data_IF_188717212480
#
_entry.id   IF_188717212480
#
_cell.length_a   1.000
_cell.length_b   1.000
_cell.length_c   1.000
_cell.angle_alpha   90.00
_cell.angle_beta   90.00
_cell.angle_gamma   90.00
#
_symmetry.space_group_name_H-M   'P 1'
#
loop_
_entity.id
_entity.type
_entity.pdbx_description
1 polymer ?
#
# COMPACT_ATOMS: atom_id res chain seq x y z
N UNK A 1 17.29 30.46 -0.92
CA UNK A 1 16.08 30.55 -0.74
C UNK A 1 14.93 30.94 -1.93
N UNK A 2 13.87 29.74 -1.73
CA UNK A 2 12.88 30.43 -3.08
C UNK A 2 11.95 30.57 -2.50
N UNK A 3 10.69 31.56 -2.48
CA UNK A 3 9.54 32.07 -1.71
C UNK A 3 8.45 31.54 -2.15
N UNK A 4 7.70 30.56 -1.79
CA UNK A 4 6.17 29.62 -2.00
C UNK A 4 6.00 28.66 -1.33
N UNK A 5 5.60 28.21 -0.61
CA UNK A 5 4.32 27.34 0.68
C UNK A 5 4.88 25.85 -0.85
N UNK A 6 5.55 24.80 0.26
CA UNK A 6 5.43 23.47 0.57
C UNK A 6 5.02 22.76 -0.74
N UNK A 7 5.69 22.61 -2.09
CA UNK A 7 5.54 21.92 -3.39
C UNK A 7 5.80 20.84 -2.58
N UNK A 8 4.59 19.58 -2.77
CA UNK A 8 4.69 18.52 -2.29
C UNK A 8 5.75 17.61 -3.49
N UNK A 9 6.81 17.60 -3.11
CA UNK A 9 8.09 17.29 -4.35
C UNK A 9 7.58 15.58 -5.01
N UNK A 10 6.79 15.18 -4.72
CA UNK A 10 6.18 14.02 -5.74
C UNK A 10 4.43 13.59 -4.78
N UNK A 11 3.42 14.00 -5.97
CA UNK A 11 2.67 13.45 -5.68
C UNK A 11 1.73 12.19 -5.67
N UNK A 12 2.94 11.56 -6.35
CA UNK A 12 2.50 9.86 -6.71
C UNK A 12 2.77 9.03 -4.97
N UNK A 13 3.22 9.51 -3.76
CA UNK A 13 3.54 8.88 -2.93
C UNK A 13 2.32 9.82 -2.10
N UNK A 14 2.08 11.32 -1.91
CA UNK A 14 1.79 12.35 -0.35
C UNK A 14 0.84 11.79 -0.25
N UNK A 15 -0.36 11.07 -0.66
CA UNK A 15 -2.15 11.32 -0.68
C UNK A 15 -1.78 9.70 0.49
N UNK A 16 -0.61 8.93 0.58
CA UNK A 16 -0.54 7.95 1.39
C UNK A 16 -0.37 8.47 3.06
N UNK A 17 0.25 9.55 2.98
CA UNK A 17 -0.23 11.03 4.25
C UNK A 17 -1.05 11.52 4.71
N UNK A 18 -2.17 10.96 3.55
CA UNK A 18 -3.58 11.19 4.86
C UNK A 18 -4.01 10.67 5.62
N UNK A 19 -5.33 11.90 5.96
CA UNK A 19 -5.82 11.45 6.81
C UNK A 19 -6.44 10.26 7.01
N UNK A 20 -7.48 10.35 6.00
CA UNK A 20 -7.89 9.14 5.61
C UNK A 20 -6.99 7.61 5.38
N UNK A 21 -6.19 8.07 4.85
CA UNK A 21 -5.32 6.53 4.25
C UNK A 21 -5.40 5.20 4.90
N UNK A 22 -5.10 5.38 6.09
CA UNK A 22 -5.36 3.77 6.91
C UNK A 22 -6.52 2.97 6.96
N UNK A 23 -7.33 3.80 7.29
CA UNK A 23 -8.73 3.57 7.82
C UNK A 23 -9.27 3.00 6.03
N UNK A 24 -8.93 3.68 4.77
CA UNK A 24 -9.49 3.07 3.77
C UNK A 24 -8.94 2.33 3.05
N UNK A 25 -7.35 1.69 3.84
CA UNK A 25 -6.43 0.98 3.26
C UNK A 25 -7.48 -0.63 3.98
N UNK A 26 -7.73 -0.54 5.44
CA UNK A 26 -7.74 -1.59 6.20
C UNK A 26 -9.38 -1.67 5.77
N UNK A 27 -10.44 -1.07 5.69
CA UNK A 27 -11.54 -0.79 5.03
C UNK A 27 -11.40 -1.81 3.65
N UNK A 28 -10.96 -1.25 2.92
CA UNK A 28 -10.60 -1.77 1.40
C UNK A 28 -9.83 -3.71 1.10
N UNK A 29 -9.47 -3.69 2.69
CA UNK A 29 -9.18 -4.99 2.68
C UNK A 29 -10.30 -5.61 3.23
N UNK A 30 -10.81 -5.46 4.07
CA UNK A 30 -12.29 -6.08 4.97
C UNK A 30 -13.13 -6.53 3.59
N UNK A 31 -13.20 -5.18 2.89
CA UNK A 31 -14.43 -5.26 1.55
C UNK A 31 -14.00 -6.77 0.59
N UNK A 32 -12.50 -6.43 0.14
CA UNK A 32 -12.20 -7.75 -0.15
C UNK A 32 -12.28 -9.07 0.43
N UNK A 33 -12.31 -9.24 1.20
CA UNK A 33 -12.49 -10.40 2.13
C UNK A 33 -13.72 -10.91 2.52
N UNK A 34 -14.77 -9.86 2.65
CA UNK A 34 -15.95 -9.92 2.54
C UNK A 34 -16.71 -10.55 1.70
N UNK A 35 -16.10 -9.73 -0.09
CA UNK A 35 -16.45 -10.37 -1.20
C UNK A 35 -16.05 -12.00 -1.52
N UNK A 36 -14.99 -12.48 -1.18
CA UNK A 36 -14.63 -13.59 -1.40
C UNK A 36 -15.37 -14.32 -0.32
N UNK A 37 -15.67 -14.09 1.18
CA UNK A 37 -16.81 -14.99 2.10
C UNK A 37 -17.73 -14.53 1.04
N UNK A 38 -18.52 -14.48 0.33
CA UNK A 38 -19.87 -14.67 -0.10
C UNK A 38 -19.46 -15.22 -1.63
N UNK A 39 -18.71 -15.36 -2.32
CA UNK A 39 -18.64 -16.56 -3.15
C UNK A 39 -19.02 -18.23 -2.83
N UNK A 40 -20.04 -18.48 -3.41
CA UNK A 40 -21.11 -19.53 -2.95
C UNK A 40 -19.93 -20.91 -3.40
N UNK A 41 -18.63 -21.02 -3.01
CA UNK A 41 -18.13 -22.13 -3.34
C UNK A 41 -17.94 -23.51 -2.18
N UNK A 42 -18.53 -24.22 -2.24
CA UNK A 42 -17.92 -25.42 -1.17
C UNK A 42 -16.81 -25.70 -0.59
N UNK A 43 -15.73 -25.00 -1.25
CA UNK A 43 -14.32 -25.30 -0.63
C UNK A 43 -13.73 -24.04 -0.22
N UNK A 44 -14.49 -23.36 0.19
CA UNK A 44 -14.45 -21.65 0.39
C UNK A 44 -14.88 -21.83 2.32
N UNK A 45 -13.80 -22.37 2.72
CA UNK A 45 -13.61 -22.19 4.00
C UNK A 45 -13.09 -21.11 4.62
N UNK A 46 -13.50 -20.40 6.18
CA UNK A 46 -12.79 -19.74 6.48
C UNK A 46 -11.56 -19.34 6.59
N UNK A 47 -10.63 -20.68 6.71
CA UNK A 47 -9.31 -20.60 6.65
C UNK A 47 -8.63 -20.46 5.16
N UNK A 48 -9.21 -21.13 4.24
CA UNK A 48 -9.39 -20.67 3.09
C UNK A 48 -9.20 -19.70 2.97
N UNK A 49 -10.14 -18.69 2.79
CA UNK A 49 -10.45 -17.08 2.49
C UNK A 49 -9.20 -16.10 3.03
N UNK A 50 -9.18 -16.20 4.56
CA UNK A 50 -7.73 -15.61 4.90
C UNK A 50 -6.47 -16.13 4.38
N UNK A 51 -6.47 -17.09 3.67
CA UNK A 51 -5.28 -17.58 2.77
C UNK A 51 -4.99 -16.73 1.99
N UNK A 52 -6.79 -16.50 0.97
CA UNK A 52 -6.35 -16.08 -0.25
C UNK A 52 -6.40 -14.04 -0.31
N UNK A 53 -6.79 -14.36 1.00
CA UNK A 53 -6.65 -12.50 1.22
C UNK A 53 -5.31 -12.36 1.56
N UNK A 54 -4.87 -13.32 1.81
CA UNK A 54 -3.61 -13.26 2.70
C UNK A 54 -2.40 -12.76 1.00
N UNK A 55 -2.15 -14.15 0.47
CA UNK A 55 -1.77 -14.40 -0.81
C UNK A 55 -2.30 -12.72 -2.35
N UNK A 56 -3.46 -12.45 -2.35
CA UNK A 56 -3.83 -11.44 -2.87
C UNK A 56 -3.09 -9.78 -2.74
N UNK A 57 -3.55 -9.67 -1.34
CA UNK A 57 -3.25 -8.56 -0.40
C UNK A 57 -1.34 -8.37 -0.91
N UNK A 58 -0.80 -9.30 -0.23
CA UNK A 58 1.22 -9.83 -0.44
C UNK A 58 1.27 -9.16 -2.28
N UNK A 59 0.71 -10.25 -3.09
CA UNK A 59 0.81 -10.16 -4.62
C UNK A 59 0.57 -8.45 -5.46
N UNK A 60 -0.77 -8.03 -5.10
CA UNK A 60 -1.26 -6.56 -5.34
C UNK A 60 0.16 -5.71 -4.34
N UNK A 61 -0.17 -5.92 -3.20
CA UNK A 61 1.18 -4.76 -2.86
C UNK A 61 2.65 -5.02 -2.91
N UNK A 62 2.88 -6.02 -3.17
CA UNK A 62 4.52 -6.39 -3.66
C UNK A 62 4.69 -5.45 -5.06
N UNK A 63 3.80 -6.04 -6.17
CA UNK A 63 3.78 -5.38 -7.26
C UNK A 63 3.33 -3.59 -7.32
N UNK A 64 2.75 -3.28 -6.57
CA UNK A 64 2.35 -1.75 -6.47
C UNK A 64 3.58 -1.10 -5.51
N UNK A 65 4.04 -1.47 -4.41
CA UNK A 65 5.22 -0.62 -3.95
C UNK A 65 6.44 -1.17 -4.56
N UNK A 66 6.48 -2.25 -4.73
CA UNK A 66 7.94 -2.72 -5.04
C UNK A 66 8.18 -3.11 -6.50
N UNK A 67 7.74 -3.14 -7.11
CA UNK A 67 8.34 -3.49 -8.51
C UNK A 67 7.35 -1.71 -9.59
N UNK A 68 6.61 -1.61 -9.08
CA UNK A 68 6.20 -0.30 -9.90
C UNK A 68 7.21 0.79 -9.96
N UNK A 69 7.55 1.72 -10.93
CA UNK A 69 8.85 2.78 -10.89
C UNK A 69 8.17 3.92 -11.32
N UNK A 70 8.70 4.81 -11.25
CA UNK A 70 8.40 6.26 -11.92
C UNK A 70 7.41 6.66 -11.33
N UNK A 71 6.50 7.69 -11.51
CA UNK A 71 5.33 8.15 -11.54
C UNK A 71 4.74 9.31 -13.15
N UNK A 72 3.27 9.90 -12.93
CA UNK A 72 3.02 9.90 -14.37
C UNK A 72 3.14 11.31 -14.12
N UNK A 73 3.15 12.00 -13.09
CA UNK A 73 2.82 13.20 -12.79
C UNK A 73 4.33 14.74 -13.22
N UNK A 74 4.26 15.38 -13.84
CA UNK A 74 5.41 16.74 -14.35
C UNK A 74 5.41 17.21 -13.05
N UNK A 75 6.41 16.47 -12.31
CA UNK A 75 7.14 17.10 -11.21
C UNK A 75 8.74 18.07 -11.04
N UNK A 76 8.81 18.81 -10.14
CA UNK A 76 9.98 19.51 -10.32
C UNK A 76 11.38 18.94 -10.12
N UNK A 77 11.12 17.44 -10.06
CA UNK A 77 12.11 16.20 -9.45
C UNK A 77 12.91 16.20 -10.25
N UNK A 78 13.29 16.37 -11.59
CA UNK A 78 14.27 16.38 -12.59
C UNK A 78 14.79 15.17 -12.88
N UNK A 79 13.48 14.23 -12.72
CA UNK A 79 13.31 12.71 -13.19
C UNK A 79 14.42 11.83 -11.81
N UNK A 80 14.39 12.27 -10.70
CA UNK A 80 15.13 11.67 -9.40
C UNK A 80 14.38 10.70 -9.40
N UNK A 81 12.54 10.39 -9.44
CA UNK A 81 11.91 9.21 -9.00
C UNK A 81 12.03 8.00 -10.15
N UNK A 82 12.85 8.43 -11.55
CA UNK A 82 12.32 7.63 -12.39
C UNK A 82 12.79 6.48 -12.10
N UNK A 83 13.51 6.08 -11.58
CA UNK A 83 14.48 4.78 -10.94
C UNK A 83 13.95 3.77 -9.57
N UNK A 84 13.14 5.05 -9.32
CA UNK A 84 12.44 4.66 -7.41
C UNK A 84 11.52 3.47 -7.80
N UNK A 85 10.77 2.81 -6.99
CA UNK A 85 9.88 2.06 -6.78
C UNK A 85 9.04 3.39 -5.62
N UNK A 86 8.00 1.94 -5.98
CA UNK A 86 6.56 3.54 -5.51
C UNK A 86 7.49 3.47 -3.80
N UNK A 87 7.42 2.44 -2.88
CA UNK A 87 7.86 2.01 -1.60
C UNK A 87 9.07 3.33 -1.56
N UNK A 88 10.45 3.18 -2.17
CA UNK A 88 11.40 3.89 -2.21
C UNK A 88 10.78 5.70 -1.69
N UNK A 89 9.81 6.11 -3.01
CA UNK A 89 9.73 7.12 -2.93
C UNK A 89 8.92 7.80 -1.79
N UNK A 90 8.14 7.14 -1.09
CA UNK A 90 7.18 7.13 0.23
C UNK A 90 8.15 7.87 1.12
N UNK A 91 7.62 9.42 1.62
CA UNK A 91 8.56 9.86 2.46
C UNK A 91 9.74 10.21 2.28
N UNK A 92 10.04 10.27 1.16
CA UNK A 92 11.66 10.55 0.37
C UNK A 92 12.49 9.52 0.73
N UNK A 93 12.36 8.38 0.83
CA UNK A 93 13.35 7.08 1.26
C UNK A 93 13.03 6.83 2.87
N UNK A 94 12.62 8.00 3.69
CA UNK A 94 13.28 7.89 5.31
C UNK A 94 12.40 6.98 5.54
N UNK A 95 13.71 6.24 6.39
CA UNK A 95 12.81 4.87 7.30
C UNK A 95 12.19 5.09 8.79
N UNK A 96 11.49 3.64 8.82
CA UNK A 96 11.10 3.86 10.31
C UNK A 96 9.60 5.01 10.44
N UNK A 97 8.83 5.93 9.26
CA UNK A 97 7.85 6.67 9.14
C UNK A 97 6.31 6.05 9.20
N UNK A 98 5.92 6.87 10.38
CA UNK A 98 4.14 6.02 10.46
C UNK A 98 3.80 5.32 9.60
N UNK A 99 3.78 6.15 7.95
CA UNK A 99 3.06 5.41 6.71
C UNK A 99 3.92 3.87 6.77
N UNK A 100 5.17 3.80 6.35
CA UNK A 100 5.99 2.86 5.99
C UNK A 100 5.84 1.73 6.95
N UNK A 101 5.88 2.03 8.55
CA UNK A 101 5.39 1.05 9.32
C UNK A 101 4.06 0.56 9.24
N UNK A 102 3.03 1.30 9.07
CA UNK A 102 1.78 1.04 8.82
C UNK A 102 1.40 -0.54 7.78
N UNK A 103 2.19 0.27 6.21
CA UNK A 103 2.37 -0.67 5.51
C UNK A 103 3.02 -2.01 5.72
N UNK A 104 4.30 -1.98 6.46
CA UNK A 104 4.77 -3.28 6.80
C UNK A 104 4.31 -3.99 7.82
N UNK A 105 3.15 -3.14 8.54
CA UNK A 105 2.76 -4.31 9.67
C UNK A 105 1.54 -4.84 9.57
N UNK A 106 0.65 -4.50 8.33
CA UNK A 106 -0.42 -5.09 7.61
C UNK A 106 -0.47 -6.46 7.27
N UNK A 107 0.74 -6.96 6.35
CA UNK A 107 0.72 -7.74 5.79
C UNK A 107 1.16 -8.82 7.05
N UNK A 108 1.92 -8.69 8.22
CA UNK A 108 2.49 -9.47 8.77
C UNK A 108 1.11 -9.94 9.70
N UNK A 109 0.55 -9.15 10.18
CA UNK A 109 -1.07 -9.34 10.87
C UNK A 109 -2.00 -9.90 10.08
N UNK A 110 -2.29 -10.02 8.67
CA UNK A 110 -2.68 -10.70 7.92
C UNK A 110 -2.28 -12.19 7.86
N UNK A 111 -0.56 -12.22 7.49
CA UNK A 111 -0.28 -13.85 7.79
C UNK A 111 -0.53 -14.28 9.04
N UNK A 112 -0.64 -13.74 10.50
CA UNK A 112 -1.01 -13.86 11.83
C UNK A 112 -2.52 -14.47 11.53
N UNK A 113 -3.58 -13.93 11.23
CA UNK A 113 -5.03 -14.16 11.05
C UNK A 113 -5.33 -15.65 9.85
N UNK A 114 -3.78 -15.70 8.83
CA UNK A 114 -4.03 -17.13 8.05
C UNK A 114 -3.77 -18.06 8.65
N UNK A 115 -2.54 -18.11 9.92
CA UNK A 115 -2.39 -18.83 10.87
C UNK A 115 -3.37 -19.36 12.11
N UNK A 116 -4.36 -18.90 12.51
CA UNK A 116 -5.25 -18.75 12.98
C UNK A 116 -7.15 -19.58 13.06
#
# INVERSE_FOLDING_TARGET
MMPGGHGNENPNVNYMNGRGFWCFYVSLIGIVHLILLSIPLDSFTVPWVWTFTNILHNGISFCFLHWTKSHPWLTNDQGSCRRLTHWEQIDHGLQYTPTRKFLTIIPIILFILTSA
#
